data_IF_041744461041
#
_entry.id   IF_041744461041
#
_cell.length_a   1.000
_cell.length_b   1.000
_cell.length_c   1.000
_cell.angle_alpha   90.00
_cell.angle_beta   90.00
_cell.angle_gamma   90.00
#
_symmetry.space_group_name_H-M   'P 1'
#
loop_
_entity.id
_entity.type
_entity.pdbx_description
1 polymer ?
#
# COMPACT_ATOMS: atom_id res chain seq x y z
N UNK A 1 38.90 -18.41 -13.20
CA UNK A 1 38.24 -18.60 -11.87
C UNK A 1 36.84 -18.45 -11.92
N UNK A 2 36.30 -19.55 -11.99
CA UNK A 2 34.46 -19.76 -12.42
C UNK A 2 33.72 -19.15 -10.94
N UNK A 3 32.75 -18.43 -11.20
CA UNK A 3 31.97 -18.36 -9.71
C UNK A 3 31.02 -18.84 -9.18
N UNK A 4 31.33 -18.92 -7.78
CA UNK A 4 30.09 -20.34 -7.23
C UNK A 4 29.05 -19.98 -7.51
N UNK A 5 28.74 -19.34 -7.95
CA UNK A 5 26.82 -18.68 -8.38
C UNK A 5 26.74 -19.99 -9.32
N UNK A 6 28.16 -19.95 -10.28
CA UNK A 6 27.66 -21.23 -11.86
C UNK A 6 27.36 -22.15 -11.47
N UNK A 7 28.44 -22.98 -10.18
CA UNK A 7 28.13 -23.94 -10.22
C UNK A 7 26.58 -24.53 -9.48
N UNK A 8 26.25 -23.51 -8.81
CA UNK A 8 25.23 -23.59 -7.80
C UNK A 8 24.20 -23.70 -9.36
N UNK A 9 23.93 -22.96 -9.94
CA UNK A 9 23.04 -23.15 -11.35
C UNK A 9 22.85 -23.89 -11.98
N UNK A 10 24.25 -24.34 -12.47
CA UNK A 10 24.38 -25.93 -12.94
C UNK A 10 23.81 -27.28 -12.15
N UNK A 11 24.07 -27.01 -10.73
CA UNK A 11 23.33 -27.75 -9.90
C UNK A 11 21.83 -28.16 -9.74
N UNK A 12 21.10 -27.04 -10.09
CA UNK A 12 19.66 -27.31 -10.70
C UNK A 12 19.24 -28.44 -11.42
N UNK A 13 18.78 -29.27 -11.21
CA UNK A 13 17.68 -30.25 -11.85
C UNK A 13 16.39 -29.47 -12.94
N UNK A 14 16.55 -29.42 -14.12
CA UNK A 14 15.83 -28.54 -14.78
C UNK A 14 14.28 -29.60 -14.73
N UNK A 15 13.10 -28.90 -14.46
CA UNK A 15 12.24 -29.65 -13.83
C UNK A 15 11.34 -29.45 -16.03
N UNK A 16 11.15 -30.67 -15.98
CA UNK A 16 10.48 -30.44 -17.68
C UNK A 16 8.79 -29.91 -17.36
N UNK A 17 8.11 -29.36 -18.13
CA UNK A 17 7.00 -28.90 -17.91
C UNK A 17 5.86 -30.16 -17.76
N UNK A 18 6.35 -31.62 -18.78
CA UNK A 18 5.35 -32.77 -18.51
C UNK A 18 5.06 -33.26 -17.23
N UNK A 19 6.26 -32.32 -15.82
CA UNK A 19 6.30 -33.59 -14.82
C UNK A 19 5.49 -32.61 -13.74
N UNK A 20 4.60 -31.70 -13.89
CA UNK A 20 3.74 -30.65 -13.20
C UNK A 20 2.39 -30.59 -13.57
N UNK A 21 1.76 -31.77 -14.63
CA UNK A 21 0.28 -32.00 -14.92
C UNK A 21 0.12 -32.34 -13.61
N UNK A 22 -1.42 -32.17 -12.33
CA UNK A 22 -2.26 -32.65 -11.55
C UNK A 22 -2.83 -33.21 -12.26
N UNK A 23 -2.71 -34.65 -11.84
CA UNK A 23 -3.77 -35.69 -12.68
C UNK A 23 -5.31 -35.29 -12.29
N UNK A 24 -5.95 -35.49 -13.00
CA UNK A 24 -7.92 -35.11 -13.36
C UNK A 24 -7.96 -35.73 -11.74
N UNK A 25 -7.83 -36.92 -11.49
CA UNK A 25 -7.80 -37.63 -10.17
C UNK A 25 -7.29 -37.16 -9.03
N UNK A 26 -6.34 -36.42 -8.85
CA UNK A 26 -5.91 -35.52 -8.02
C UNK A 26 -6.73 -33.97 -7.60
N UNK A 27 -6.62 -33.54 -8.73
CA UNK A 27 -7.80 -32.27 -9.16
C UNK A 27 -9.17 -32.92 -8.36
N UNK A 28 -9.65 -33.50 -8.33
CA UNK A 28 -11.28 -34.27 -8.28
C UNK A 28 -11.03 -34.61 -6.68
N UNK A 29 -9.91 -35.44 -5.81
CA UNK A 29 -9.88 -36.10 -4.92
C UNK A 29 -9.54 -34.59 -4.35
N UNK A 30 -8.67 -33.71 -4.28
CA UNK A 30 -8.63 -32.43 -3.49
C UNK A 30 -10.36 -31.28 -3.82
N UNK A 31 -10.86 -31.58 -4.44
CA UNK A 31 -11.96 -30.58 -4.77
C UNK A 31 -13.14 -31.12 -4.01
N UNK A 32 -13.23 -32.59 -3.71
CA UNK A 32 -13.50 -33.34 -2.94
C UNK A 32 -13.71 -33.38 -1.51
N UNK A 33 -12.46 -33.54 -1.12
CA UNK A 33 -11.88 -33.10 0.26
C UNK A 33 -12.11 -31.20 0.87
N UNK A 34 -12.35 -30.42 -0.40
CA UNK A 34 -12.63 -29.38 -0.07
C UNK A 34 -14.18 -29.26 0.49
N UNK A 35 -14.85 -29.71 -0.24
CA UNK A 35 -16.43 -30.15 -0.62
C UNK A 35 -17.08 -31.10 0.22
N UNK A 36 -16.14 -31.54 1.32
CA UNK A 36 -16.63 -32.35 2.11
C UNK A 36 -16.70 -31.63 3.50
N UNK A 37 -18.27 -31.34 3.65
CA UNK A 37 -18.44 -30.63 5.08
C UNK A 37 -19.21 -31.75 5.57
N UNK A 38 -18.46 -31.78 6.78
CA UNK A 38 -18.48 -33.05 8.04
C UNK A 38 -20.32 -33.08 8.75
N UNK A 39 -20.69 -34.18 7.90
CA UNK A 39 -22.39 -34.34 8.03
C UNK A 39 -22.06 -34.69 10.17
N UNK A 40 -22.82 -33.76 10.75
CA UNK A 40 -23.06 -33.68 12.20
C UNK A 40 -23.32 -35.60 12.65
N UNK A 41 -22.35 -35.94 13.25
CA UNK A 41 -23.28 -37.62 13.48
C UNK A 41 -24.32 -37.51 14.39
N UNK A 42 -25.56 -38.62 14.13
CA UNK A 42 -26.54 -38.56 14.67
C UNK A 42 -26.24 -38.95 15.99
N UNK A 43 -26.56 -38.01 17.25
CA UNK A 43 -26.68 -37.76 18.27
C UNK A 43 -28.30 -39.07 19.02
N UNK A 44 -27.77 -40.31 19.28
CA UNK A 44 -28.35 -41.51 20.38
C UNK A 44 -28.87 -40.22 21.15
N UNK A 45 -30.47 -40.85 21.04
CA UNK A 45 -31.43 -40.48 22.22
C UNK A 45 -31.19 -40.95 23.06
N UNK A 46 -30.88 -41.00 24.74
CA UNK A 46 -31.10 -41.59 25.68
C UNK A 46 -32.78 -41.48 25.91
N UNK A 47 -32.93 -43.10 26.16
CA UNK A 47 -34.96 -42.69 26.41
C UNK A 47 -35.18 -42.26 27.66
N UNK A 48 -35.84 -41.49 27.79
CA UNK A 48 -37.10 -40.94 29.19
C UNK A 48 -37.11 -41.85 29.80
N UNK A 49 -37.41 -41.71 31.39
CA UNK A 49 -37.27 -41.97 32.39
C UNK A 49 -37.78 -41.17 33.33
N UNK A 50 -39.03 -40.41 33.71
CA UNK A 50 -39.54 -39.48 34.78
C UNK A 50 -39.33 -39.62 36.11
N UNK A 51 -38.46 -38.74 36.81
CA UNK A 51 -39.14 -38.64 37.99
C UNK A 51 -37.99 -37.16 38.97
N UNK A 52 -38.77 -36.79 39.25
CA UNK A 52 -38.85 -35.70 40.03
C UNK A 52 -37.32 -35.59 40.72
N UNK A 53 -36.96 -33.81 40.95
CA UNK A 53 -36.64 -33.21 41.98
C UNK A 53 -35.44 -32.13 41.90
N UNK A 54 -35.35 -30.95 42.43
CA UNK A 54 -34.94 -30.07 42.73
C UNK A 54 -33.80 -30.25 43.31
N UNK A 55 -32.34 -29.82 42.41
CA UNK A 55 -31.36 -28.63 42.75
C UNK A 55 -31.05 -27.73 41.94
N UNK A 56 -30.51 -26.41 42.30
CA UNK A 56 -29.81 -25.13 41.70
C UNK A 56 -28.20 -25.65 42.10
N UNK A 57 -27.53 -25.77 41.46
CA UNK A 57 -26.04 -25.20 41.22
C UNK A 57 -24.98 -24.44 40.02
N UNK A 58 -24.59 -24.20 40.93
CA UNK A 58 -23.49 -22.90 39.80
C UNK A 58 -22.22 -24.26 39.53
N UNK A 59 -21.73 -23.79 37.93
CA UNK A 59 -20.49 -24.16 37.75
C UNK A 59 -19.88 -23.72 36.76
N UNK A 60 -18.86 -23.08 37.29
CA UNK A 60 -18.12 -22.00 36.11
C UNK A 60 -17.13 -23.01 34.92
N UNK A 61 -16.64 -22.54 33.89
CA UNK A 61 -15.53 -22.32 33.20
C UNK A 61 -15.18 -23.43 32.66
N UNK A 62 -15.31 -23.54 31.40
CA UNK A 62 -14.27 -24.11 30.02
C UNK A 62 -14.74 -22.65 29.27
N UNK A 63 -13.08 -21.91 29.01
CA UNK A 63 -12.83 -21.69 28.16
C UNK A 63 -12.09 -21.98 26.59
N UNK A 64 -13.27 -21.88 25.48
CA UNK A 64 -12.21 -22.17 24.50
C UNK A 64 -12.60 -20.10 23.89
N UNK A 65 -11.54 -19.80 23.80
CA UNK A 65 -11.53 -18.65 22.26
C UNK A 65 -12.34 -18.82 21.72
N UNK A 66 -13.34 -19.00 21.04
CA UNK A 66 -13.81 -18.13 19.88
C UNK A 66 -14.61 -16.72 20.20
N UNK A 67 -13.32 -15.74 19.84
CA UNK A 67 -13.72 -14.65 19.99
C UNK A 67 -14.74 -14.08 18.78
N UNK A 68 -16.58 -14.39 19.19
CA UNK A 68 -17.95 -14.22 18.38
C UNK A 68 -17.89 -12.34 18.35
N UNK A 69 -17.97 -11.46 17.60
CA UNK A 69 -18.57 -10.29 17.23
C UNK A 69 -19.68 -10.51 18.23
N UNK A 70 -19.28 -9.13 19.31
CA UNK A 70 -20.32 -8.53 20.14
C UNK A 70 -20.70 -7.70 19.66
N UNK A 71 -21.81 -7.05 18.68
CA UNK A 71 -21.95 -5.85 18.59
C UNK A 71 -23.26 -5.50 19.87
N UNK A 72 -22.32 -5.08 21.14
CA UNK A 72 -23.70 -4.86 21.53
C UNK A 72 -24.16 -3.29 21.94
N UNK A 73 -25.36 -3.23 22.03
CA UNK A 73 -26.30 -2.27 21.65
C UNK A 73 -26.44 -1.33 22.80
N UNK A 74 -25.75 0.33 23.02
CA UNK A 74 -25.53 1.08 23.25
C UNK A 74 -26.02 1.15 24.37
N UNK A 75 -25.44 0.95 25.50
CA UNK A 75 -26.00 1.78 27.20
C UNK A 75 -24.00 1.81 27.87
N UNK A 76 -23.06 2.71 27.05
CA UNK A 76 -22.33 2.67 27.66
C UNK A 76 -21.73 3.95 27.38
N UNK A 77 -21.97 5.15 27.46
CA UNK A 77 -21.66 6.97 27.03
C UNK A 77 -20.24 7.36 26.98
N UNK A 78 -19.21 6.23 26.85
CA UNK A 78 -17.95 6.23 26.92
C UNK A 78 -17.43 6.67 25.29
N UNK A 79 -16.25 7.05 25.13
CA UNK A 79 -15.57 7.52 23.45
C UNK A 79 -15.12 5.76 23.44
N UNK A 80 -15.63 5.85 22.02
CA UNK A 80 -15.20 4.68 21.12
C UNK A 80 -13.69 4.21 21.46
N UNK A 81 -13.64 3.31 21.73
CA UNK A 81 -12.19 2.69 21.82
C UNK A 81 -11.50 1.87 21.18
N UNK A 82 -12.22 0.48 20.80
CA UNK A 82 -11.71 -0.42 19.77
C UNK A 82 -12.69 -0.03 18.52
N UNK A 83 -12.61 -0.66 17.23
CA UNK A 83 -13.80 -0.89 16.27
C UNK A 83 -12.57 -1.82 15.18
N UNK A 84 -13.35 -3.05 14.32
CA UNK A 84 -12.62 -3.76 13.72
C UNK A 84 -13.84 -3.99 12.60
N UNK A 85 -13.22 -4.04 10.98
CA UNK A 85 -13.33 -4.53 10.26
C UNK A 85 -12.96 -5.54 9.38
N UNK A 86 -13.24 -6.03 8.14
CA UNK A 86 -12.64 -6.92 7.58
C UNK A 86 -11.37 -5.98 6.96
N UNK A 87 -11.44 -4.93 6.38
CA UNK A 87 -10.14 -4.06 6.06
C UNK A 87 -9.17 -3.44 7.08
N UNK A 88 -9.56 -3.33 8.71
CA UNK A 88 -8.87 -2.81 8.93
C UNK A 88 -9.37 -2.73 10.45
N UNK A 89 -8.67 -2.70 11.36
CA UNK A 89 -8.55 -2.33 13.12
C UNK A 89 -8.22 -1.10 14.01
N UNK A 90 -9.08 -0.44 14.47
CA UNK A 90 -9.07 0.49 15.13
C UNK A 90 -8.76 0.56 16.53
N UNK A 91 -8.23 0.73 17.11
CA UNK A 91 -8.01 0.89 18.87
C UNK A 91 -7.26 2.43 19.61
N UNK A 92 -8.17 3.41 20.31
CA UNK A 92 -7.77 4.14 20.76
C UNK A 92 -6.95 3.88 22.03
N UNK A 93 -5.57 4.28 21.70
CA UNK A 93 -4.54 4.03 22.80
C UNK A 93 -4.55 5.25 23.90
N UNK A 94 -5.02 6.03 23.86
CA UNK A 94 -5.26 7.49 24.56
C UNK A 94 -4.71 8.69 24.31
N UNK A 95 -4.85 9.47 24.90
CA UNK A 95 -4.38 11.13 24.48
C UNK A 95 -4.33 11.70 23.01
N UNK A 96 -5.97 11.02 22.42
CA UNK A 96 -6.05 11.53 20.74
C UNK A 96 -4.98 10.65 19.70
N UNK A 97 -4.49 9.26 20.61
CA UNK A 97 -3.73 8.39 19.73
C UNK A 97 -4.60 7.40 19.47
N UNK A 98 -4.34 6.92 18.00
CA UNK A 98 -4.69 5.73 17.82
C UNK A 98 -4.08 4.71 16.66
N UNK A 99 -4.31 3.40 17.17
CA UNK A 99 -3.70 2.32 16.65
C UNK A 99 -4.09 1.73 15.21
N UNK A 100 -4.06 2.01 14.09
CA UNK A 100 -4.57 1.42 13.15
C UNK A 100 -3.83 0.09 12.13
N UNK A 101 -4.55 -1.13 12.72
CA UNK A 101 -4.22 -2.44 12.03
C UNK A 101 -5.11 -2.50 10.36
N UNK A 102 -4.60 -2.35 9.20
CA UNK A 102 -4.84 -2.55 7.87
C UNK A 102 -4.54 -4.00 7.96
N UNK A 103 -5.58 -4.86 7.97
CA UNK A 103 -5.96 -6.21 7.61
C UNK A 103 -5.63 -6.56 6.49
N UNK A 104 -6.31 -5.86 5.12
CA UNK A 104 -6.85 -6.00 3.69
C UNK A 104 -6.54 -4.38 3.51
N UNK A 105 -5.45 -4.38 3.05
CA UNK A 105 -5.11 -3.07 2.39
C UNK A 105 -5.61 -2.81 0.94
N UNK A 106 -6.16 -3.88 0.26
CA UNK A 106 -6.78 -4.10 -1.02
C UNK A 106 -8.81 -3.79 -1.15
N UNK A 107 -9.09 -3.77 -0.21
CA UNK A 107 -10.42 -3.53 0.55
C UNK A 107 -10.86 -2.01 0.34
N UNK A 108 -12.77 -2.06 0.05
CA UNK A 108 -13.04 -1.00 -0.34
C UNK A 108 -12.37 0.54 0.37
N UNK A 109 -12.43 1.44 -0.42
CA UNK A 109 -11.84 2.75 0.29
C UNK A 109 -13.13 3.13 1.23
N UNK A 110 -14.37 2.90 1.11
CA UNK A 110 -15.89 3.42 1.50
C UNK A 110 -15.38 2.60 3.10
N UNK A 111 -14.97 1.08 3.34
CA UNK A 111 -14.77 0.34 4.58
C UNK A 111 -13.67 1.10 5.37
N UNK A 112 -12.80 1.93 4.56
CA UNK A 112 -11.73 2.37 5.17
C UNK A 112 -12.44 3.51 6.11
N UNK A 113 -12.98 5.05 5.33
CA UNK A 113 -13.51 5.82 5.47
C UNK A 113 -14.99 5.75 6.59
N UNK A 114 -15.43 4.60 6.61
CA UNK A 114 -16.47 4.74 7.44
C UNK A 114 -16.40 4.22 8.74
N UNK A 115 -14.56 3.59 9.08
CA UNK A 115 -14.27 2.69 10.35
C UNK A 115 -13.80 4.39 10.52
N UNK A 116 -12.78 4.79 10.14
CA UNK A 116 -12.65 6.07 10.61
C UNK A 116 -13.09 7.09 11.10
N UNK A 117 -14.52 7.13 10.68
CA UNK A 117 -15.37 8.26 11.01
C UNK A 117 -16.30 7.80 12.10
N UNK A 118 -15.82 6.73 12.58
CA UNK A 118 -16.38 6.00 13.50
C UNK A 118 -15.84 6.86 14.90
N UNK A 119 -14.60 7.08 14.62
CA UNK A 119 -13.34 7.98 15.63
C UNK A 119 -13.68 9.30 15.36
N UNK A 120 -14.55 10.02 14.61
CA UNK A 120 -14.92 11.34 14.46
C UNK A 120 -12.97 11.96 13.47
N UNK A 121 -12.46 10.75 13.29
CA UNK A 121 -11.62 10.92 12.19
C UNK A 121 -11.31 11.18 10.84
N UNK A 122 -11.38 11.88 10.08
CA UNK A 122 -11.11 12.58 8.41
C UNK A 122 -10.19 11.87 7.69
N UNK A 123 -9.78 10.30 7.59
CA UNK A 123 -8.69 9.87 7.04
C UNK A 123 -8.93 9.49 5.46
N UNK A 124 -8.39 9.28 4.64
CA UNK A 124 -8.35 8.14 3.54
C UNK A 124 -7.07 7.55 3.24
N UNK A 125 -7.12 6.54 2.87
CA UNK A 125 -6.18 5.33 2.87
C UNK A 125 -5.58 5.41 1.15
N UNK A 126 -5.04 5.50 0.44
CA UNK A 126 -4.99 4.91 -1.01
C UNK A 126 -3.47 4.17 -0.97
N UNK A 127 -4.41 3.37 -1.73
CA UNK A 127 -2.88 2.41 -2.14
C UNK A 127 -2.25 3.18 -3.52
N UNK A 128 -1.27 2.77 -3.61
CA UNK A 128 -0.17 3.32 -4.74
C UNK A 128 0.51 2.84 -5.23
N UNK A 129 0.53 2.58 -6.36
CA UNK A 129 2.03 1.66 -7.61
C UNK A 129 3.12 2.51 -6.97
N UNK A 130 4.23 1.96 -6.47
CA UNK A 130 5.17 2.31 -6.13
C UNK A 130 7.01 1.79 -6.62
N UNK A 131 7.82 2.60 -6.71
CA UNK A 131 9.09 1.95 -6.87
C UNK A 131 9.64 0.78 -5.68
N UNK A 132 10.47 -0.22 -6.49
CA UNK A 132 10.79 -1.49 -5.72
C UNK A 132 11.61 -0.73 -4.65
N UNK A 133 11.64 -1.33 -3.45
CA UNK A 133 11.84 -1.40 -2.33
C UNK A 133 10.99 -0.18 -1.47
N UNK A 134 9.95 -0.16 -1.75
CA UNK A 134 9.04 1.16 -1.19
C UNK A 134 7.89 0.38 -1.09
N UNK A 135 7.66 -0.46 -1.10
CA UNK A 135 6.42 -1.64 -0.88
C UNK A 135 5.93 -1.89 0.41
N UNK A 136 4.82 -1.73 0.81
CA UNK A 136 4.32 -1.63 1.88
C UNK A 136 4.49 -0.35 2.87
N UNK A 137 4.98 0.19 2.35
CA UNK A 137 5.62 1.86 3.57
C UNK A 137 4.28 2.82 3.17
N UNK A 138 4.57 3.42 4.29
CA UNK A 138 3.83 4.68 4.44
C UNK A 138 4.41 5.66 3.07
N UNK A 139 4.72 6.12 2.10
CA UNK A 139 5.16 6.80 1.20
C UNK A 139 5.03 8.49 1.28
N UNK A 140 3.56 8.78 1.41
CA UNK A 140 3.18 10.30 1.82
C UNK A 140 1.63 9.96 3.15
N UNK A 141 2.20 11.34 4.01
CA UNK A 141 1.12 11.95 4.23
C UNK A 141 0.76 13.00 4.57
N UNK A 142 -0.28 13.55 4.21
CA UNK A 142 -0.34 14.87 4.14
C UNK A 142 -2.07 15.39 4.51
N UNK A 143 -2.44 16.36 4.25
CA UNK A 143 -4.00 16.91 4.70
C UNK A 143 -4.82 16.43 3.23
N UNK A 144 -6.23 15.98 4.41
CA UNK A 144 -7.09 15.65 3.09
C UNK A 144 -7.78 16.67 2.32
N UNK A 145 -7.69 18.04 3.14
CA UNK A 145 -8.55 19.30 2.95
C UNK A 145 -7.44 20.44 2.95
N UNK A 146 -7.88 21.45 2.09
CA UNK A 146 -6.92 22.90 2.29
C UNK A 146 -7.62 23.42 3.64
N UNK A 147 -5.83 24.31 4.47
CA UNK A 147 -6.19 24.75 5.78
C UNK A 147 -7.35 25.78 5.65
N UNK A 148 -8.21 25.40 6.66
CA UNK A 148 -9.56 26.29 6.94
C UNK A 148 -9.71 27.10 7.80
N UNK A 149 -8.40 27.61 8.12
CA UNK A 149 -8.42 29.20 9.11
C UNK A 149 -7.33 28.84 9.70
N UNK A 150 -7.42 29.95 10.99
CA UNK A 150 -5.72 30.50 11.88
C UNK A 150 -5.44 28.82 12.20
N UNK A 151 -4.72 28.72 11.59
CA UNK A 151 -3.84 27.78 12.70
C UNK A 151 -3.42 27.97 14.11
N UNK A 152 -3.52 26.87 14.79
CA UNK A 152 -2.87 26.98 16.09
C UNK A 152 -1.26 27.35 15.90
N UNK A 153 -0.64 27.76 16.97
CA UNK A 153 0.50 28.46 17.38
C UNK A 153 1.77 27.43 16.88
N UNK A 154 2.08 26.92 16.36
CA UNK A 154 3.05 26.06 15.45
C UNK A 154 2.27 25.00 14.20
N UNK A 155 0.99 25.41 14.28
CA UNK A 155 0.53 24.55 12.74
C UNK A 155 -0.25 23.32 13.38
N UNK A 156 -0.83 22.93 12.59
CA UNK A 156 -1.19 21.44 12.56
C UNK A 156 -0.57 20.39 11.82
N UNK A 157 -0.10 19.81 13.38
CA UNK A 157 0.97 18.69 12.73
C UNK A 157 0.34 17.27 13.43
N UNK A 158 0.13 16.26 12.73
CA UNK A 158 0.14 15.08 13.23
C UNK A 158 1.38 13.75 13.32
N UNK A 159 1.16 12.90 14.01
CA UNK A 159 2.19 11.55 13.81
C UNK A 159 1.75 10.67 13.12
N UNK A 160 2.53 9.99 12.05
CA UNK A 160 2.05 8.68 11.65
C UNK A 160 3.06 7.63 12.00
N UNK A 161 3.34 6.73 11.91
CA UNK A 161 4.30 5.56 12.70
C UNK A 161 3.85 3.99 12.17
N UNK A 162 4.77 3.33 11.43
CA UNK A 162 4.87 2.12 10.49
C UNK A 162 5.23 1.39 11.25
N UNK A 163 4.42 0.07 11.74
CA UNK A 163 5.13 -1.53 12.33
C UNK A 163 4.49 -2.26 11.00
N UNK A 164 5.82 -2.34 10.41
CA UNK A 164 5.93 -3.69 9.50
C UNK A 164 6.63 -5.24 9.65
N UNK A 165 5.81 -5.33 11.06
CA UNK A 165 5.39 -7.10 11.67
C UNK A 165 5.00 -7.97 10.89
N UNK A 166 5.54 -8.25 9.66
CA UNK A 166 4.78 -9.23 8.42
C UNK A 166 5.41 -11.05 9.59
N UNK A 167 3.88 -11.70 9.98
CA UNK A 167 4.09 -12.90 10.59
C UNK A 167 4.66 -13.75 9.51
N UNK A 168 5.24 -14.69 9.67
CA UNK A 168 5.34 -15.49 8.63
C UNK A 168 4.99 -16.70 8.11
N UNK A 169 3.56 -16.63 8.78
CA UNK A 169 2.26 -18.08 8.86
C UNK A 169 1.01 -17.35 8.09
N UNK A 170 1.23 -15.80 8.00
CA UNK A 170 0.39 -14.97 7.29
C UNK A 170 0.07 -14.58 5.52
N UNK A 171 -0.47 -15.58 5.07
CA UNK A 171 -1.05 -14.70 3.73
C UNK A 171 -0.37 -12.94 3.46
N UNK A 172 -1.51 -12.46 4.38
CA UNK A 172 -1.27 -11.45 4.33
C UNK A 172 -0.37 -10.74 5.31
N UNK A 173 0.52 -10.02 5.24
CA UNK A 173 0.77 -8.87 5.92
C UNK A 173 0.14 -8.00 6.48
N UNK A 174 0.10 -7.83 7.89
CA UNK A 174 -0.86 -6.96 8.21
C UNK A 174 -0.26 -5.31 8.55
N UNK A 175 -0.53 -4.45 8.33
CA UNK A 175 0.32 -3.19 8.06
C UNK A 175 0.03 -2.50 9.18
N UNK A 176 0.36 -1.96 10.45
CA UNK A 176 0.15 -1.02 11.60
C UNK A 176 0.39 0.51 11.18
N UNK A 177 -0.27 1.00 11.46
CA UNK A 177 -0.14 2.54 11.21
C UNK A 177 -0.81 3.58 12.44
N UNK A 178 -0.09 3.96 13.72
CA UNK A 178 -0.01 4.70 14.57
C UNK A 178 -1.04 6.01 13.87
N UNK A 179 -1.64 6.72 14.32
CA UNK A 179 -2.27 8.14 13.92
C UNK A 179 -2.47 9.24 15.35
N UNK A 180 -2.42 10.17 15.22
CA UNK A 180 -2.23 10.91 15.95
C UNK A 180 -2.25 12.66 15.69
N UNK A 181 -2.79 13.34 16.71
CA UNK A 181 -2.35 14.95 16.52
C UNK A 181 -3.13 15.58 15.51
N UNK A 182 -3.33 16.76 16.26
CA UNK A 182 -4.48 17.82 15.39
C UNK A 182 -4.84 17.68 13.81
N UNK A 183 -3.95 17.47 13.13
CA UNK A 183 -4.05 17.09 11.44
C UNK A 183 -5.40 16.23 11.22
N UNK A 184 -5.56 14.81 11.78
CA UNK A 184 -6.37 14.17 12.04
C UNK A 184 -7.47 14.47 11.69
N UNK A 185 -7.93 15.34 12.86
CA UNK A 185 -9.26 15.83 13.95
C UNK A 185 -9.25 17.20 12.50
N UNK A 186 -9.14 18.39 12.45
CA UNK A 186 -8.99 19.23 11.75
C UNK A 186 -8.78 19.30 9.80
N UNK A 187 -7.60 19.01 9.69
CA UNK A 187 -7.46 19.36 8.54
C UNK A 187 -8.15 17.89 7.43
N UNK A 188 -8.18 16.61 7.99
CA UNK A 188 -7.88 15.44 7.59
C UNK A 188 -6.88 14.69 7.08
N UNK A 189 -6.48 13.22 7.37
CA UNK A 189 -5.17 13.12 6.40
C UNK A 189 -5.62 12.21 5.42
N UNK A 190 -4.89 12.35 4.64
CA UNK A 190 -4.27 11.90 3.32
C UNK A 190 -3.06 10.54 3.30
N UNK A 191 -3.28 9.64 3.88
CA UNK A 191 -1.92 8.48 3.98
C UNK A 191 -1.90 7.63 2.43
N UNK A 192 -0.81 7.60 2.51
CA UNK A 192 -1.00 6.86 1.30
C UNK A 192 0.39 5.95 1.12
N UNK A 193 -0.44 4.36 1.15
CA UNK A 193 0.42 3.26 0.91
C UNK A 193 1.00 2.71 -0.32
N UNK A 194 2.42 1.93 -0.20
CA UNK A 194 2.77 1.47 -1.61
C UNK A 194 2.58 0.08 -1.80
N UNK A 195 2.12 -0.23 -2.88
CA UNK A 195 2.16 -1.85 -3.31
C UNK A 195 2.85 -1.83 -4.41
N UNK A 196 3.22 -3.21 -4.46
CA UNK A 196 4.11 -3.60 -6.06
C UNK A 196 3.38 -2.90 -7.10
N UNK A 197 4.23 -2.29 -8.33
CA UNK A 197 3.72 -1.78 -9.48
C UNK A 197 3.86 -3.08 -10.60
N UNK A 198 2.44 -2.93 -10.99
CA UNK A 198 2.41 -4.19 -12.27
C UNK A 198 3.59 -3.28 -13.37
N UNK A 199 3.73 -4.18 -14.38
CA UNK A 199 4.70 -3.90 -15.30
C UNK A 199 4.29 -2.79 -16.02
N UNK A 200 5.04 -1.74 -16.25
CA UNK A 200 4.61 -0.40 -16.84
C UNK A 200 3.48 0.33 -16.10
N UNK A 201 3.35 0.21 -14.76
CA UNK A 201 2.64 0.97 -13.89
C UNK A 201 3.59 2.20 -13.57
N UNK A 202 2.80 3.25 -13.51
CA UNK A 202 3.29 4.47 -13.08
C UNK A 202 3.51 4.51 -11.72
N UNK A 203 4.97 4.64 -11.30
CA UNK A 203 5.56 4.64 -9.64
C UNK A 203 5.06 6.38 -9.33
N UNK A 204 4.47 6.15 -7.92
CA UNK A 204 3.73 7.68 -6.76
C UNK A 204 4.44 8.25 -5.84
N UNK A 205 5.15 7.39 -5.98
CA UNK A 205 6.42 8.26 -4.51
C UNK A 205 7.64 8.38 -4.90
N UNK A 206 7.90 9.02 -7.02
CA UNK A 206 8.86 9.26 -7.81
C UNK A 206 8.44 10.20 -8.27
N UNK A 207 9.14 11.44 -8.76
CA UNK A 207 8.83 12.62 -9.21
C UNK A 207 10.18 13.47 -10.32
N UNK A 208 9.84 14.69 -10.74
CA UNK A 208 10.81 15.38 -11.04
C UNK A 208 11.40 15.88 -10.21
N UNK A 209 13.15 15.68 -10.09
CA UNK A 209 13.80 16.67 -9.41
C UNK A 209 15.30 16.92 -10.44
N UNK A 210 15.92 17.60 -9.90
CA UNK A 210 17.74 17.51 -10.23
C UNK A 210 18.00 16.12 -10.24
N UNK A 211 19.33 15.97 -10.82
CA UNK A 211 20.17 14.66 -10.53
C UNK A 211 19.56 13.59 -11.23
N UNK A 212 20.11 12.08 -10.79
CA UNK A 212 19.38 11.21 -11.31
C UNK A 212 19.15 10.54 -10.50
N UNK A 213 17.93 9.58 -10.35
CA UNK A 213 16.87 8.90 -9.57
C UNK A 213 16.25 7.32 -9.91
N UNK A 214 16.76 6.33 -9.68
CA UNK A 214 18.16 6.27 -9.07
C UNK A 214 19.60 6.68 -9.69
N UNK A 215 20.67 6.75 -9.03
CA UNK A 215 22.00 7.37 -9.42
C UNK A 215 22.71 6.40 -10.98
N UNK A 216 21.88 5.18 -10.64
CA UNK A 216 22.15 4.25 -11.99
C UNK A 216 22.07 4.69 -13.15
N UNK A 217 21.04 5.54 -13.62
CA UNK A 217 20.60 6.26 -14.52
C UNK A 217 21.44 6.63 -15.31
N UNK A 218 22.10 7.85 -14.72
CA UNK A 218 23.51 8.30 -15.18
C UNK A 218 23.46 9.12 -16.34
N UNK A 219 21.89 9.70 -16.15
CA UNK A 219 21.71 10.65 -18.05
C UNK A 219 21.79 11.95 -17.37
N UNK A 220 22.08 12.25 -16.23
CA UNK A 220 21.92 13.95 -15.90
C UNK A 220 23.30 14.65 -16.25
N UNK A 221 22.82 15.49 -16.98
CA UNK A 221 24.61 16.49 -17.82
C UNK A 221 24.76 15.98 -19.34
N UNK A 222 24.12 15.04 -19.86
CA UNK A 222 23.69 14.03 -21.39
C UNK A 222 23.05 15.58 -21.95
N UNK A 223 23.00 14.99 -22.97
CA UNK A 223 22.25 15.42 -24.40
C UNK A 223 21.23 14.74 -24.29
N UNK A 224 20.06 15.33 -25.04
CA UNK A 224 18.71 14.61 -25.11
C UNK A 224 19.15 13.94 -26.19
N UNK A 225 19.72 13.56 -27.09
CA UNK A 225 20.14 12.62 -28.08
C UNK A 225 21.03 11.44 -27.89
N UNK A 226 21.77 11.59 -27.21
CA UNK A 226 22.86 10.51 -25.76
C UNK A 226 21.87 9.33 -25.51
N UNK A 227 21.16 10.70 -23.91
CA UNK A 227 19.82 9.89 -23.65
C UNK A 227 18.75 8.98 -24.00
N UNK A 228 18.69 9.64 -25.36
CA UNK A 228 17.16 8.90 -26.02
C UNK A 228 17.83 7.69 -26.58
N UNK A 229 19.09 7.73 -27.14
CA UNK A 229 19.95 6.65 -27.52
C UNK A 229 20.09 5.44 -26.63
N UNK A 230 20.59 5.88 -25.98
CA UNK A 230 21.20 5.15 -24.32
C UNK A 230 19.73 4.33 -23.96
N UNK A 231 18.56 4.79 -23.37
CA UNK A 231 17.64 4.40 -23.17
C UNK A 231 16.70 3.35 -24.19
N UNK A 232 16.93 3.87 -25.39
CA UNK A 232 16.61 2.95 -26.54
C UNK A 232 17.77 1.22 -26.65
N UNK A 233 18.64 1.71 -26.31
CA UNK A 233 19.54 0.48 -26.09
C UNK A 233 19.39 -0.65 -24.83
N UNK A 234 18.57 0.07 -23.79
CA UNK A 234 18.04 -0.30 -22.68
C UNK A 234 16.84 -0.98 -22.92
N UNK A 235 16.07 -0.90 -23.59
CA UNK A 235 14.69 -1.10 -24.04
C UNK A 235 13.38 -0.12 -22.95
N UNK A 236 14.06 1.07 -22.48
CA UNK A 236 13.35 1.72 -21.69
C UNK A 236 12.71 2.96 -22.26
N UNK A 237 11.59 3.41 -22.42
CA UNK A 237 10.92 4.37 -22.73
C UNK A 237 11.13 5.93 -22.15
N UNK A 238 10.83 6.87 -22.72
CA UNK A 238 10.72 8.16 -21.72
C UNK A 238 9.45 8.86 -21.78
N UNK A 239 9.18 9.81 -20.55
CA UNK A 239 8.70 11.15 -21.13
C UNK A 239 9.63 12.33 -20.82
N UNK A 240 9.08 13.54 -20.98
CA UNK A 240 9.37 14.93 -20.97
C UNK A 240 9.13 15.69 -19.81
N UNK A 241 9.16 16.28 -18.82
CA UNK A 241 8.91 18.00 -17.93
C UNK A 241 9.69 18.67 -18.17
N UNK A 242 9.45 19.39 -18.57
CA UNK A 242 9.67 20.84 -18.37
C UNK A 242 9.79 21.47 -16.98
N UNK A 243 10.94 22.15 -16.82
CA UNK A 243 11.15 22.45 -15.00
C UNK A 243 12.66 23.19 -14.84
N UNK A 244 12.31 23.84 -13.98
CA UNK A 244 13.76 25.10 -13.25
C UNK A 244 13.74 24.53 -11.95
N UNK A 245 14.67 24.06 -11.67
CA UNK A 245 14.84 24.11 -9.84
C UNK A 245 16.18 24.65 -9.66
N UNK A 246 16.03 24.67 -8.63
CA UNK A 246 17.44 25.73 -7.64
C UNK A 246 18.18 24.89 -6.81
N UNK A 247 19.12 25.04 -6.47
CA UNK A 247 20.31 24.70 -5.69
C UNK A 247 19.87 23.93 -4.59
N UNK A 248 18.63 24.71 -4.15
CA UNK A 248 17.85 24.02 -2.64
C UNK A 248 17.00 23.20 -2.91
N UNK A 249 16.75 22.69 -4.43
CA UNK A 249 15.33 21.79 -4.57
C UNK A 249 14.22 22.35 -4.71
N UNK A 250 14.13 23.36 -4.63
CA UNK A 250 12.79 24.39 -4.63
C UNK A 250 12.99 24.48 -6.39
N UNK A 251 11.64 24.64 -6.83
CA UNK A 251 11.89 24.86 -7.96
C UNK A 251 9.84 24.02 -8.35
N UNK A 252 9.87 23.89 -9.70
CA UNK A 252 8.62 23.29 -10.55
C UNK A 252 8.55 23.28 -11.58
N UNK A 253 7.87 22.66 -12.67
CA UNK A 253 7.47 22.62 -14.11
C UNK A 253 6.52 22.08 -13.70
N UNK A 254 6.55 21.47 -15.67
CA UNK A 254 5.28 20.35 -16.21
C UNK A 254 5.48 19.62 -16.74
N UNK A 255 4.40 18.43 -17.07
CA UNK A 255 4.65 17.20 -18.04
C UNK A 255 4.63 17.93 -19.48
N UNK A 256 5.37 17.70 -20.11
CA UNK A 256 5.11 17.95 -21.70
C UNK A 256 4.18 16.98 -22.21
N UNK A 257 4.13 17.62 -23.37
CA UNK A 257 2.53 17.19 -24.14
C UNK A 257 3.31 16.09 -24.75
N UNK A 258 2.67 14.28 -25.13
CA UNK A 258 3.43 13.23 -24.74
C UNK A 258 4.06 13.13 -26.42
N UNK A 259 3.15 14.31 -27.47
CA UNK A 259 4.13 14.11 -28.59
C UNK A 259 5.11 15.07 -29.10
N UNK A 260 5.16 16.08 -27.92
CA UNK A 260 6.45 17.00 -28.07
C UNK A 260 7.69 16.54 -27.48
N UNK A 261 8.81 16.83 -28.65
CA UNK A 261 10.27 16.29 -28.48
C UNK A 261 10.84 17.55 -28.03
N UNK A 262 12.29 18.01 -27.38
CA UNK A 262 13.00 18.74 -27.39
C UNK A 262 14.27 18.34 -28.04
N UNK A 263 15.18 19.90 -28.32
CA UNK A 263 16.00 19.51 -29.56
C UNK A 263 16.88 18.10 -28.81
N UNK A 264 17.59 17.97 -29.37
CA UNK A 264 18.78 16.81 -29.40
C UNK A 264 19.92 17.14 -28.32
N UNK A 265 20.14 18.30 -28.37
CA UNK A 265 21.49 18.98 -28.25
C UNK A 265 21.35 20.26 -26.61
N UNK A 266 19.75 20.08 -25.83
CA UNK A 266 19.19 20.26 -24.62
C UNK A 266 19.93 19.07 -23.77
N UNK A 267 20.22 19.65 -22.65
CA UNK A 267 20.94 19.18 -21.46
C UNK A 267 19.62 18.55 -20.73
N UNK A 268 20.21 16.97 -20.25
CA UNK A 268 19.17 16.83 -19.39
C UNK A 268 19.48 16.96 -17.83
N UNK A 269 18.59 17.85 -16.81
CA UNK A 269 19.34 18.34 -15.72
C UNK A 269 18.66 17.60 -14.40
N UNK A 270 17.61 16.38 -14.80
CA UNK A 270 17.57 15.28 -13.67
C UNK A 270 16.74 14.34 -14.49
N UNK A 271 16.78 12.98 -13.93
CA UNK A 271 15.89 11.73 -14.85
C UNK A 271 15.32 11.25 -13.30
N UNK A 272 14.81 10.12 -13.88
CA UNK A 272 13.84 9.37 -12.57
C UNK A 272 13.27 8.17 -13.41
N UNK A 273 13.31 7.21 -12.48
CA UNK A 273 12.52 5.98 -12.77
C UNK A 273 10.56 6.45 -12.94
N UNK A 274 9.65 6.22 -13.85
CA UNK A 274 8.65 6.38 -13.86
C UNK A 274 7.82 5.11 -13.65
N UNK A 275 8.17 4.07 -14.25
CA UNK A 275 8.07 2.69 -14.28
C UNK A 275 8.82 2.01 -14.27
N UNK A 276 8.48 0.49 -14.10
CA UNK A 276 9.80 -0.58 -14.70
C UNK A 276 10.18 -0.53 -15.68
N UNK A 277 9.78 -0.02 -17.27
CA UNK A 277 9.83 0.12 -18.25
C UNK A 277 10.35 1.63 -19.04
N UNK A 278 9.83 2.78 -18.07
CA UNK A 278 9.52 4.32 -18.48
C UNK A 278 10.71 5.17 -17.33
N UNK A 279 11.40 5.91 -18.16
CA UNK A 279 12.41 7.18 -17.44
C UNK A 279 11.37 8.50 -17.59
N UNK A 280 10.98 9.05 -16.67
CA UNK A 280 11.36 10.39 -17.02
C UNK A 280 12.15 11.53 -16.66
N UNK A 281 12.37 12.99 -17.66
CA UNK A 281 13.78 13.38 -17.83
C UNK A 281 13.01 15.06 -18.01
N UNK A 282 13.79 15.35 -17.40
CA UNK A 282 13.88 16.95 -16.61
C UNK A 282 14.69 17.31 -17.70
N UNK A 283 14.33 18.48 -18.60
CA UNK A 283 14.60 19.71 -19.27
C UNK A 283 14.46 20.74 -18.59
N UNK A 284 15.14 21.99 -19.23
CA UNK A 284 15.00 23.77 -18.78
C UNK A 284 14.45 24.16 -19.66
N UNK A 285 13.29 24.65 -19.39
CA UNK A 285 12.59 25.32 -20.50
C UNK A 285 12.79 26.58 -21.57
N UNK A 286 12.87 26.86 -22.66
CA UNK A 286 13.08 27.38 -23.57
C UNK A 286 11.79 28.17 -24.20
N UNK A 287 12.30 29.66 -25.09
CA UNK A 287 11.23 29.99 -25.79
C UNK A 287 10.50 29.37 -26.58
N UNK A 288 9.34 28.61 -26.97
CA UNK A 288 8.69 28.39 -27.82
C UNK A 288 8.13 26.43 -27.45
N UNK A 289 8.53 26.39 -26.29
CA UNK A 289 8.23 24.93 -25.44
C UNK A 289 6.83 25.14 -25.18
N UNK A 290 6.29 24.05 -24.90
CA UNK A 290 4.84 24.30 -24.54
C UNK A 290 4.46 24.83 -23.23
N UNK A 291 3.55 25.51 -23.09
CA UNK A 291 3.32 26.16 -22.32
C UNK A 291 2.38 24.91 -20.92
N UNK A 292 2.14 25.28 -19.55
CA UNK A 292 1.67 23.99 -19.20
C UNK A 292 -0.02 24.44 -19.20
N UNK A 293 -0.82 22.82 -19.47
CA UNK A 293 -2.23 23.08 -19.68
C UNK A 293 -2.36 23.27 -18.50
N UNK A 294 -3.58 24.32 -18.56
CA UNK A 294 -4.80 24.59 -17.08
C UNK A 294 -5.14 23.35 -17.11
N UNK A 295 -4.92 22.89 -16.02
CA UNK A 295 -6.14 22.03 -15.00
C UNK A 295 -7.46 22.19 -15.73
N UNK A 296 -7.80 21.40 -16.43
CA UNK A 296 -9.87 21.78 -16.60
C UNK A 296 -10.11 21.29 -15.45
#
# INVERSE_FOLDING_TARGET
>A
MTNPVDDLVASLNPVRADAVAPSEAASRTLLTAITAEPAPAPRRRPRLRPRLRFAVTVAAAAAVAATALIAVPARDSGPLRSYANAAVRIDATGDGEYEVEVKDAYADQREFREAFARFGLDVRLRIVPVSPGEERRVVRVGPLHPSSGDLPPGGVTGTSDTDLKCPADQGACPLRVRLGGAMFHLEGADIVLGRIARPGELYQDTGPRPGDHPKSLDLTGRTVRQTLADLDRRGLTCAFFLGEFKPDGSGGGWDAPANWRPSGDRRIIGSWMRSSNSVGLVVTPVKGDPEPVPDN
#
